data_IF_740899815354
#
_entry.id   IF_740899815354
#
_cell.length_a   1.000
_cell.length_b   1.000
_cell.length_c   1.000
_cell.angle_alpha   90.00
_cell.angle_beta   90.00
_cell.angle_gamma   90.00
#
_symmetry.space_group_name_H-M   'P 1'
#
loop_
_entity.id
_entity.type
_entity.pdbx_description
1 polymer ?
#
# COMPACT_ATOMS: atom_id res chain seq x y z
N UNK A 1 -27.27 -15.28 -19.01
CA UNK A 1 -27.21 -14.74 -17.29
C UNK A 1 -25.91 -14.92 -16.74
N UNK A 2 -25.01 -15.84 -17.06
CA UNK A 2 -23.49 -15.78 -16.72
C UNK A 2 -22.58 -15.14 -16.69
N UNK A 3 -22.50 -14.76 -18.29
CA UNK A 3 -21.45 -13.25 -18.51
C UNK A 3 -22.08 -12.07 -17.77
N UNK A 4 -22.96 -11.60 -17.46
CA UNK A 4 -23.73 -10.28 -16.57
C UNK A 4 -23.26 -10.54 -15.05
N UNK A 5 -23.43 -11.68 -14.54
CA UNK A 5 -22.92 -12.48 -13.04
C UNK A 5 -21.52 -11.78 -13.08
N UNK A 6 -20.57 -12.12 -13.99
CA UNK A 6 -19.48 -12.32 -14.20
C UNK A 6 -19.29 -10.50 -14.53
N UNK A 7 -19.31 -9.67 -15.03
CA UNK A 7 -19.42 -8.29 -15.76
C UNK A 7 -19.11 -7.93 -13.83
N UNK A 8 -20.21 -8.30 -13.39
CA UNK A 8 -21.04 -7.67 -12.00
C UNK A 8 -19.97 -7.66 -11.25
N UNK A 9 -19.29 -8.75 -10.69
CA UNK A 9 -18.45 -9.01 -10.07
C UNK A 9 -16.94 -8.91 -10.17
N UNK A 10 -16.86 -8.77 -11.79
CA UNK A 10 -15.58 -7.74 -11.91
C UNK A 10 -15.64 -6.62 -11.79
N UNK A 11 -16.81 -5.74 -11.80
CA UNK A 11 -16.90 -4.28 -11.54
C UNK A 11 -16.81 -4.04 -10.25
N UNK A 12 -17.41 -4.55 -9.24
CA UNK A 12 -17.86 -4.50 -7.72
C UNK A 12 -16.40 -4.94 -7.05
N UNK A 13 -15.50 -5.90 -8.05
CA UNK A 13 -13.93 -6.28 -7.31
C UNK A 13 -13.19 -4.80 -7.35
N UNK A 14 -12.94 -4.63 -8.86
CA UNK A 14 -12.88 -3.65 -9.25
C UNK A 14 -12.87 -1.92 -8.58
N UNK A 15 -14.10 -1.76 -8.54
CA UNK A 15 -14.41 -0.49 -7.30
C UNK A 15 -13.62 -0.84 -6.06
N UNK A 16 -14.23 -1.78 -5.61
CA UNK A 16 -13.44 -2.26 -4.37
C UNK A 16 -12.34 -1.69 -4.18
N UNK A 17 -11.12 -2.89 -4.55
CA UNK A 17 -9.81 -2.36 -5.03
C UNK A 17 -9.26 -0.91 -5.32
N UNK A 18 -9.79 -0.81 -6.34
CA UNK A 18 -9.45 1.05 -6.40
C UNK A 18 -9.74 1.63 -5.23
N UNK A 19 -11.37 1.50 -4.69
CA UNK A 19 -11.40 2.50 -3.31
C UNK A 19 -10.18 1.89 -2.37
N UNK A 20 -10.04 1.15 -2.40
CA UNK A 20 -8.91 0.54 -1.05
C UNK A 20 -7.92 1.35 -1.35
N UNK A 21 -7.27 1.08 -2.54
CA UNK A 21 -6.31 2.25 -3.23
C UNK A 21 -5.95 3.79 -2.68
N UNK A 22 -6.98 4.16 -3.15
CA UNK A 22 -7.22 5.38 -2.74
C UNK A 22 -7.53 5.81 -1.67
N UNK A 23 -7.92 4.82 -0.78
CA UNK A 23 -7.88 5.29 0.87
C UNK A 23 -6.24 4.95 1.30
N UNK A 24 -5.96 4.06 1.14
CA UNK A 24 -4.64 3.49 1.46
C UNK A 24 -3.43 4.63 1.40
N UNK A 25 -3.81 5.42 -0.20
CA UNK A 25 -2.84 6.58 -0.15
C UNK A 25 -3.37 8.29 0.11
N UNK A 26 -4.29 8.35 0.70
CA UNK A 26 -5.07 9.20 1.23
C UNK A 26 -4.57 9.40 2.35
N UNK A 27 -4.76 8.15 3.31
CA UNK A 27 -3.85 7.64 4.73
C UNK A 27 -2.75 7.93 5.07
N UNK A 28 -1.77 7.57 4.21
CA UNK A 28 -0.36 7.63 3.92
C UNK A 28 0.19 9.06 3.64
N UNK A 29 -0.89 10.02 3.25
CA UNK A 29 -0.68 11.42 2.77
C UNK A 29 0.22 11.67 1.51
N UNK A 30 0.24 10.37 0.93
CA UNK A 30 1.60 10.01 -0.29
C UNK A 30 1.51 11.35 -0.99
N UNK A 31 0.53 11.79 -1.57
CA UNK A 31 0.10 13.24 -2.70
C UNK A 31 0.96 14.27 -2.00
N UNK A 32 0.19 14.53 -0.49
CA UNK A 32 0.75 15.68 0.24
C UNK A 32 1.94 15.86 0.30
N UNK A 33 2.29 14.67 0.62
CA UNK A 33 4.06 14.57 0.82
C UNK A 33 5.12 14.65 -0.51
N UNK A 34 4.62 14.47 -1.73
CA UNK A 34 5.09 14.38 -2.72
C UNK A 34 4.67 15.84 -3.17
N UNK A 35 3.73 16.76 -2.68
CA UNK A 35 3.49 18.20 -3.39
C UNK A 35 4.27 18.48 -2.04
N UNK A 36 4.86 18.75 -1.25
CA UNK A 36 5.62 19.37 0.17
C UNK A 36 7.21 18.80 -0.28
N UNK A 37 7.74 18.13 -0.58
CA UNK A 37 9.06 17.57 -1.14
C UNK A 37 9.36 18.74 -2.53
N UNK A 38 8.15 18.66 -3.49
CA UNK A 38 8.68 19.45 -4.41
C UNK A 38 7.96 20.90 -4.66
N UNK A 39 7.35 21.53 -3.67
CA UNK A 39 7.26 22.38 -3.15
C UNK A 39 5.99 22.94 -4.04
N UNK A 40 5.39 22.64 -4.99
CA UNK A 40 4.15 22.30 -6.12
C UNK A 40 2.51 22.09 -5.33
N UNK A 41 2.59 22.62 -4.34
CA UNK A 41 1.18 22.41 -3.70
C UNK A 41 -0.09 23.02 -5.31
N UNK A 42 0.40 23.60 -5.84
CA UNK A 42 -0.66 24.00 -6.83
C UNK A 42 -1.20 22.77 -7.91
N UNK A 43 -0.49 21.77 -8.16
CA UNK A 43 -0.02 20.49 -8.62
C UNK A 43 -0.75 19.29 -8.18
N UNK A 44 -1.57 19.27 -7.21
CA UNK A 44 -2.17 18.07 -6.49
C UNK A 44 -2.69 17.66 -7.15
N UNK A 45 -3.89 18.01 -8.04
CA UNK A 45 -4.86 17.08 -8.68
C UNK A 45 -3.67 16.45 -10.22
N UNK A 46 -2.53 17.06 -10.56
CA UNK A 46 -1.40 16.31 -11.17
C UNK A 46 -0.93 15.44 -10.82
N UNK A 47 -0.73 15.01 -9.16
CA UNK A 47 0.04 14.11 -8.95
C UNK A 47 -0.99 12.89 -8.28
N UNK A 48 -2.42 13.01 -8.74
CA UNK A 48 -3.55 12.30 -8.29
C UNK A 48 -3.63 11.79 -9.48
N UNK A 49 -3.78 12.10 -10.94
CA UNK A 49 -3.69 11.72 -11.82
C UNK A 49 -2.61 10.85 -12.37
N UNK A 50 -1.58 11.14 -11.92
CA UNK A 50 -0.34 9.86 -12.01
C UNK A 50 -0.35 8.99 -11.43
N UNK A 51 -0.68 9.04 -10.17
CA UNK A 51 -1.42 7.56 -9.34
C UNK A 51 -2.59 6.66 -9.93
N UNK A 52 -3.55 7.66 -10.40
CA UNK A 52 -4.48 6.96 -11.14
C UNK A 52 -4.19 6.16 -12.30
N UNK A 53 -3.42 6.79 -13.27
CA UNK A 53 -2.93 6.13 -13.82
C UNK A 53 -1.41 4.77 -14.17
N UNK A 54 -1.13 5.44 -13.08
CA UNK A 54 0.25 4.54 -12.86
C UNK A 54 -0.42 2.98 -12.17
N UNK A 55 -1.31 2.96 -11.04
CA UNK A 55 -1.95 2.24 -10.27
C UNK A 55 -2.91 1.69 -11.68
N UNK A 56 -3.46 1.90 -13.13
CA UNK A 56 -4.32 1.26 -14.04
C UNK A 56 -3.40 0.50 -15.04
N UNK A 57 -2.31 0.93 -15.58
CA UNK A 57 -1.39 0.81 -16.30
C UNK A 57 -0.51 -0.49 -15.32
N UNK A 58 -0.22 -0.19 -14.16
CA UNK A 58 0.56 -1.32 -13.41
C UNK A 58 -0.52 -2.34 -13.47
N UNK A 59 -1.79 -2.30 -13.11
CA UNK A 59 -2.87 -3.41 -13.28
C UNK A 59 -2.66 -4.14 -14.24
N UNK A 60 -3.03 -3.57 -15.82
CA UNK A 60 -3.18 -4.13 -17.02
C UNK A 60 -1.62 -5.02 -17.36
N UNK A 61 -0.46 -4.18 -17.01
CA UNK A 61 1.00 -4.56 -16.93
C UNK A 61 0.80 -5.93 -15.98
N UNK A 62 0.49 -6.05 -15.32
CA UNK A 62 0.04 -7.16 -13.93
C UNK A 62 -0.22 -8.43 -14.83
N UNK A 63 -1.56 -8.38 -14.97
CA UNK A 63 -1.75 -9.14 -15.60
C UNK A 63 -2.56 -9.92 -17.17
N UNK A 64 -1.65 -8.71 -17.65
CA UNK A 64 -0.80 -8.75 -18.76
C UNK A 64 0.25 -10.12 -19.04
N UNK A 65 0.47 -10.98 -19.30
CA UNK A 65 1.72 -11.61 -19.52
C UNK A 65 2.50 -11.52 -20.94
N UNK A 66 2.75 -10.19 -20.69
CA UNK A 66 3.60 -9.54 -21.85
C UNK A 66 4.51 -9.25 -21.56
N UNK A 67 5.67 -10.53 -21.89
CA UNK A 67 6.87 -10.02 -21.29
C UNK A 67 8.01 -9.43 -22.34
N UNK A 68 7.98 -8.31 -21.87
CA UNK A 68 8.95 -6.50 -21.84
C UNK A 68 10.46 -7.08 -22.16
N UNK A 69 10.66 -7.91 -23.09
CA UNK A 69 12.04 -7.53 -23.39
C UNK A 69 12.77 -6.33 -23.24
N UNK A 70 13.02 -5.92 -22.19
CA UNK A 70 13.33 -4.31 -21.82
C UNK A 70 15.07 -4.64 -22.19
N UNK A 71 15.32 -3.39 -22.28
CA UNK A 71 16.70 -3.00 -22.30
C UNK A 71 17.12 -2.76 -20.89
N UNK A 72 18.88 -3.46 -20.88
CA UNK A 72 19.64 -3.43 -19.19
C UNK A 72 19.12 -2.13 -18.47
N UNK A 73 19.40 -1.23 -19.26
CA UNK A 73 19.23 0.26 -19.12
C UNK A 73 17.32 0.66 -18.43
N UNK A 74 16.83 0.13 -19.21
CA UNK A 74 15.60 0.65 -18.64
C UNK A 74 15.26 -0.06 -17.06
N UNK A 75 15.32 -1.38 -17.46
CA UNK A 75 15.68 -2.40 -15.68
C UNK A 75 16.38 -1.49 -14.94
N UNK A 76 17.19 -0.95 -14.80
CA UNK A 76 17.99 -0.12 -13.79
C UNK A 76 17.38 0.75 -13.12
N UNK A 77 16.73 1.90 -14.96
CA UNK A 77 16.09 3.16 -14.21
C UNK A 77 14.53 2.34 -13.20
N UNK A 78 14.05 1.46 -13.72
CA UNK A 78 12.85 0.84 -13.03
C UNK A 78 13.18 0.33 -11.60
N UNK A 79 14.52 0.13 -11.58
CA UNK A 79 14.72 0.11 -10.52
C UNK A 79 15.30 0.78 -9.12
N UNK A 80 15.77 1.64 -9.92
CA UNK A 80 16.07 2.94 -8.82
C UNK A 80 14.42 3.93 -8.52
N UNK A 81 13.45 4.19 -9.60
CA UNK A 81 12.46 4.40 -9.36
C UNK A 81 11.18 3.34 -8.43
N UNK A 82 11.42 1.98 -8.20
CA UNK A 82 10.33 1.71 -7.54
C UNK A 82 11.41 1.79 -6.06
N UNK A 83 12.70 1.75 -6.13
CA UNK A 83 13.46 2.28 -4.72
C UNK A 83 13.03 3.19 -4.19
N UNK A 84 13.40 4.47 -4.81
CA UNK A 84 12.14 5.69 -4.32
C UNK A 84 10.97 5.69 -3.73
N UNK A 85 10.21 4.92 -4.83
CA UNK A 85 8.96 4.99 -4.05
C UNK A 85 8.66 3.62 -2.87
N UNK A 86 9.60 2.91 -2.34
CA UNK A 86 10.05 2.06 -1.24
C UNK A 86 10.40 2.89 -0.52
N UNK A 87 10.85 3.52 -0.52
CA UNK A 87 11.67 4.56 0.65
C UNK A 87 11.02 5.97 0.99
N UNK A 88 9.85 6.65 0.11
CA UNK A 88 8.43 7.05 0.12
C UNK A 88 7.61 6.49 1.44
N UNK A 89 7.62 5.23 0.90
CA UNK A 89 6.37 4.05 1.29
C UNK A 89 6.66 4.12 2.94
N UNK A 90 8.28 3.54 2.85
CA UNK A 90 8.79 2.97 4.80
C UNK A 90 8.17 4.30 5.37
N UNK A 91 8.93 5.59 4.49
CA UNK A 91 9.02 6.87 5.37
C UNK A 91 7.22 7.15 6.09
N UNK A 92 6.39 7.17 4.99
CA UNK A 92 4.79 7.10 5.28
C UNK A 92 4.43 6.22 5.64
N UNK A 93 4.80 4.92 6.09
CA UNK A 93 4.59 4.07 7.34
C UNK A 93 4.77 4.43 8.31
N UNK A 94 6.46 4.95 8.70
CA UNK A 94 6.90 5.44 10.41
C UNK A 94 6.55 6.57 10.57
N UNK A 95 5.67 7.43 9.70
CA UNK A 95 5.24 8.48 10.10
C UNK A 95 3.87 8.21 10.76
N UNK A 96 2.78 7.29 10.27
CA UNK A 96 1.53 6.92 10.21
C UNK A 96 2.05 5.86 11.67
N UNK A 97 2.60 5.32 11.99
CA UNK A 97 3.25 4.24 12.87
C UNK A 97 3.86 5.25 14.19
N UNK A 98 4.03 6.10 14.33
CA UNK A 98 4.23 7.13 14.65
C UNK A 98 3.33 8.36 15.88
N UNK A 99 2.32 8.06 15.33
CA UNK A 99 1.06 8.28 15.47
C UNK A 99 -0.03 7.27 16.54
N UNK A 100 0.46 6.09 16.49
CA UNK A 100 -0.11 5.51 17.48
C UNK A 100 -0.04 5.40 18.73
N UNK A 101 1.07 5.55 19.11
CA UNK A 101 1.62 6.04 20.60
C UNK A 101 0.99 7.17 20.89
N UNK A 102 0.93 8.38 20.22
CA UNK A 102 0.25 9.39 20.61
C UNK A 102 -1.41 9.40 21.05
N UNK A 103 -1.71 9.00 20.16
CA UNK A 103 -3.30 8.28 20.13
C UNK A 103 -3.33 7.71 21.77
N UNK A 104 -2.78 6.83 21.77
CA UNK A 104 -2.35 5.68 22.52
C UNK A 104 -2.62 6.38 24.18
N UNK A 105 -1.65 7.15 24.25
CA UNK A 105 -1.26 8.81 25.34
C UNK A 105 -2.71 9.86 25.47
N UNK A 106 -2.76 10.11 24.60
CA UNK A 106 -4.24 11.12 24.33
C UNK A 106 -5.79 10.30 24.62
N UNK A 107 -5.59 8.92 24.98
CA UNK A 107 -6.65 8.34 25.55
C UNK A 107 -6.25 7.81 27.09
N UNK A 108 -5.32 8.22 27.62
CA UNK A 108 -4.98 8.05 28.96
C UNK A 108 -5.03 6.36 29.19
N UNK A 109 -4.70 5.65 28.46
CA UNK A 109 -4.93 3.86 27.76
C UNK A 109 -3.11 3.79 28.89
N UNK A 110 -2.56 4.46 29.86
CA UNK A 110 -1.28 4.37 30.24
C UNK A 110 -1.03 2.85 30.73
N UNK A 111 -1.89 2.61 31.31
CA UNK A 111 -2.34 0.77 31.90
C UNK A 111 -2.36 -0.41 30.58
N UNK A 112 -2.98 0.14 29.75
CA UNK A 112 -3.51 -1.21 28.59
C UNK A 112 -3.09 -1.09 27.51
N UNK A 113 -1.32 -0.17 27.10
CA UNK A 113 -0.85 -0.48 26.17
C UNK A 113 0.10 -1.19 26.39
N UNK A 114 0.00 -1.79 27.65
CA UNK A 114 0.87 -3.33 27.50
C UNK A 114 0.10 -4.53 27.07
N UNK A 115 -1.61 -4.91 27.06
CA UNK A 115 -1.99 -5.88 26.84
C UNK A 115 -2.45 -5.65 25.11
N UNK A 116 -2.51 -4.33 24.44
CA UNK A 116 -2.36 -3.81 22.91
C UNK A 116 -0.93 -4.64 23.25
N UNK A 117 0.19 -4.63 23.50
CA UNK A 117 1.36 -4.90 23.12
C UNK A 117 1.47 -6.38 22.87
N UNK A 118 1.12 -6.86 23.94
CA UNK A 118 1.15 -8.96 24.09
C UNK A 118 -0.14 -9.06 23.22
N UNK A 119 -1.24 -8.48 23.02
CA UNK A 119 -1.83 -9.36 21.80
C UNK A 119 -1.41 -8.84 20.35
N UNK A 120 -0.30 -8.18 19.94
CA UNK A 120 0.37 -7.60 18.64
C UNK A 120 1.41 -8.83 18.50
N UNK A 121 1.86 -9.09 20.14
CA UNK A 121 3.17 -10.20 19.74
C UNK A 121 2.69 -11.46 20.14
N UNK A 122 1.44 -11.46 20.69
CA UNK A 122 0.99 -13.32 20.60
C UNK A 122 0.19 -13.29 19.27
N UNK A 123 0.19 -12.28 18.45
CA UNK A 123 -0.56 -12.52 17.13
C UNK A 123 0.67 -12.60 16.12
N UNK A 124 1.71 -12.27 16.23
CA UNK A 124 2.75 -12.24 15.02
C UNK A 124 3.40 -13.81 15.64
N UNK A 125 3.51 -14.30 17.19
CA UNK A 125 3.90 -15.61 17.55
C UNK A 125 2.43 -16.56 16.84
N UNK A 126 1.77 -16.58 17.08
CA UNK A 126 0.61 -17.39 16.19
C UNK A 126 0.76 -17.11 14.52
N UNK A 127 0.46 -16.14 14.24
CA UNK A 127 0.91 -16.18 12.49
C UNK A 127 1.74 -16.95 12.00
N UNK A 128 3.21 -16.73 12.81
CA UNK A 128 4.38 -16.98 12.39
C UNK A 128 4.43 -18.46 12.34
N UNK A 129 3.94 -19.50 13.98
CA UNK A 129 3.46 -20.66 13.76
C UNK A 129 2.68 -21.15 13.12
N UNK A 130 1.58 -20.48 12.67
CA UNK A 130 0.75 -21.11 11.38
C UNK A 130 1.46 -20.99 10.05
N UNK A 131 2.37 -20.19 9.89
CA UNK A 131 2.77 -19.53 8.76
C UNK A 131 3.72 -21.24 8.42
N UNK A 132 4.92 -21.63 9.26
CA UNK A 132 5.24 -22.77 9.65
C UNK A 132 4.73 -24.01 9.44
N UNK A 133 3.58 -24.04 10.80
CA UNK A 133 3.31 -25.64 10.51
C UNK A 133 1.97 -25.86 9.49
N UNK A 134 1.59 -24.52 8.70
CA UNK A 134 0.33 -25.33 7.84
C UNK A 134 0.55 -24.88 6.68
N UNK A 135 1.65 -23.75 6.62
CA UNK A 135 2.07 -23.33 4.97
C UNK A 135 3.00 -23.86 4.75
N UNK A 136 4.01 -23.86 5.33
CA UNK A 136 5.57 -24.79 5.05
C UNK A 136 5.31 -26.13 5.35
N UNK A 137 4.67 -26.90 4.41
CA UNK A 137 4.62 -28.03 4.50
C UNK A 137 6.09 -28.89 3.89
N UNK A 138 6.99 -29.37 4.35
CA UNK A 138 7.42 -30.70 3.70
C UNK A 138 7.06 -31.33 2.62
#
# INVERSE_FOLDING_TARGET
MKIILVILIGISGGITVGSAIAAFFTLLKFVARIAQITETWDNIVFYEYCMVVGAVTGSVLYYSDINFRLNKLIIILIGILSGVFLGLFTSALAEVLNVIPVFAKKFKVKHELIYIIIALILGKVFGSLFYFLAFLKY
#
